data_IF_318941906690
#
_entry.id   IF_318941906690
#
_cell.length_a   1.000
_cell.length_b   1.000
_cell.length_c   1.000
_cell.angle_alpha   90.00
_cell.angle_beta   90.00
_cell.angle_gamma   90.00
#
_symmetry.space_group_name_H-M   'P 1'
#
loop_
_entity.id
_entity.type
_entity.pdbx_description
1 polymer ?
#
# COMPACT_ATOMS: atom_id res chain seq x y z
N UNK A 1 -8.93 5.50 -3.22
CA UNK A 1 -7.82 7.07 -2.56
C UNK A 1 -8.40 7.99 -2.22
N UNK A 2 -9.59 8.56 -2.80
CA UNK A 2 -10.64 9.56 -2.47
C UNK A 2 -10.68 10.01 -0.86
N UNK A 3 -11.29 8.92 -0.20
CA UNK A 3 -11.82 8.57 1.33
C UNK A 3 -10.09 8.27 1.98
N UNK A 4 -8.99 8.55 1.48
CA UNK A 4 -7.61 8.40 2.15
C UNK A 4 -7.30 9.43 2.49
N UNK A 5 -6.86 10.52 3.74
CA UNK A 5 -6.69 11.84 4.16
C UNK A 5 -5.15 11.99 3.36
N UNK A 6 -4.20 11.30 3.31
CA UNK A 6 -3.17 11.68 2.54
C UNK A 6 -3.34 11.24 1.01
N UNK A 7 -3.42 10.07 0.27
CA UNK A 7 -3.64 10.06 -0.64
C UNK A 7 -4.80 10.47 -1.95
N UNK A 8 -6.31 10.74 -0.80
CA UNK A 8 -6.98 12.40 -1.71
C UNK A 8 -6.23 13.38 -2.11
N UNK A 9 -4.86 13.96 -1.26
CA UNK A 9 -4.01 14.92 -1.49
C UNK A 9 -3.65 14.94 -2.52
N UNK A 10 -2.85 13.58 -2.28
CA UNK A 10 -1.62 12.92 -3.58
C UNK A 10 -2.33 13.00 -4.88
N UNK A 11 -4.05 12.17 -4.94
CA UNK A 11 -4.49 12.00 -6.46
C UNK A 11 -4.82 13.56 -6.89
N UNK A 12 -5.00 14.07 -6.17
CA UNK A 12 -5.43 15.81 -6.40
C UNK A 12 -4.48 17.49 -6.81
N UNK A 13 -3.39 16.67 -6.17
CA UNK A 13 -1.71 17.53 -6.40
C UNK A 13 -0.83 16.91 -6.38
N UNK A 14 -0.56 16.22 -7.49
CA UNK A 14 0.52 14.97 -7.55
C UNK A 14 2.21 15.73 -7.20
N UNK A 15 1.81 16.41 -8.16
CA UNK A 15 3.11 17.61 -8.14
C UNK A 15 3.52 18.29 -7.15
N UNK A 16 2.76 18.29 -5.72
CA UNK A 16 2.71 18.99 -4.25
C UNK A 16 3.80 17.49 -3.58
N UNK A 17 3.67 16.41 -4.20
CA UNK A 17 3.89 15.27 -3.06
C UNK A 17 4.92 14.26 -4.23
N UNK A 18 6.09 14.87 -3.73
CA UNK A 18 7.30 14.89 -5.37
C UNK A 18 7.63 12.74 -4.66
N UNK A 19 7.66 12.63 -3.06
CA UNK A 19 7.81 11.17 -3.30
C UNK A 19 7.12 10.07 -3.83
N UNK A 20 5.74 10.66 -4.26
CA UNK A 20 4.73 10.04 -5.03
C UNK A 20 4.14 9.92 -6.30
N UNK A 21 3.86 8.94 -7.07
CA UNK A 21 4.09 9.20 -8.86
C UNK A 21 2.59 8.28 -8.72
N UNK A 22 1.82 9.34 -9.62
CA UNK A 22 0.26 8.60 -9.76
C UNK A 22 -0.02 8.34 -11.48
N UNK A 23 -0.27 7.05 -11.70
CA UNK A 23 -0.33 6.20 -12.85
C UNK A 23 -1.90 5.70 -13.06
N UNK A 24 -2.44 5.97 -14.10
CA UNK A 24 -3.64 5.21 -14.24
C UNK A 24 -4.61 5.17 -12.71
N UNK A 25 -4.59 6.09 -11.92
CA UNK A 25 -5.33 6.28 -11.14
C UNK A 25 -4.86 5.61 -9.91
N UNK A 26 -3.83 4.80 -10.23
CA UNK A 26 -3.10 4.39 -8.81
C UNK A 26 -2.07 5.12 -8.78
N UNK A 27 -1.76 4.86 -7.03
CA UNK A 27 -0.77 6.01 -6.07
C UNK A 27 0.65 4.82 -6.16
N UNK A 28 1.67 5.45 -6.48
CA UNK A 28 3.41 4.33 -6.20
C UNK A 28 3.84 5.04 -5.37
N UNK A 29 4.93 4.81 -4.80
CA UNK A 29 6.37 6.02 -3.94
C UNK A 29 7.67 4.60 -4.48
N UNK A 30 8.63 5.19 -3.80
CA UNK A 30 9.90 4.31 -3.74
C UNK A 30 9.85 3.62 -2.46
N UNK A 31 10.46 2.66 -2.32
CA UNK A 31 10.49 2.42 -0.82
C UNK A 31 11.69 1.90 -0.27
N UNK A 32 12.44 1.73 0.59
CA UNK A 32 13.63 1.88 1.51
C UNK A 32 14.94 1.24 0.31
N UNK A 33 14.23 0.12 -0.58
CA UNK A 33 15.22 -1.05 -1.35
C UNK A 33 15.24 0.06 -2.73
N UNK A 34 14.74 1.26 -2.72
CA UNK A 34 14.66 1.91 -4.36
C UNK A 34 13.85 0.94 -5.41
N UNK A 35 12.62 0.04 -4.81
CA UNK A 35 11.65 -0.61 -5.60
C UNK A 35 9.80 0.40 -6.02
N UNK A 36 9.69 0.47 -6.91
CA UNK A 36 8.49 1.50 -6.95
C UNK A 36 7.24 0.08 -6.31
N UNK A 37 6.82 0.61 -5.23
CA UNK A 37 5.17 0.16 -4.98
C UNK A 37 4.60 0.70 -4.90
N UNK A 38 3.04 -0.07 -4.62
CA UNK A 38 2.15 0.33 -4.63
C UNK A 38 1.43 0.90 -3.14
N UNK A 39 0.92 1.95 -3.25
CA UNK A 39 0.40 3.02 -1.87
C UNK A 39 -1.23 1.88 -1.91
N UNK A 40 -1.33 1.55 -0.74
CA UNK A 40 -2.65 1.10 -0.49
C UNK A 40 -3.75 1.95 0.86
N UNK A 41 -4.58 1.88 0.49
CA UNK A 41 -5.36 3.19 1.12
C UNK A 41 -6.05 2.46 2.29
N UNK A 42 -5.91 3.49 3.77
CA UNK A 42 -6.64 2.84 4.20
C UNK A 42 -8.37 2.16 4.71
N UNK A 43 -8.55 3.55 3.43
CA UNK A 43 -10.00 3.28 3.51
C UNK A 43 -10.94 2.79 2.65
N UNK A 44 -10.31 1.69 1.96
CA UNK A 44 -10.81 0.58 0.88
C UNK A 44 -11.12 -0.68 1.71
N UNK A 45 -11.93 -1.23 1.63
CA UNK A 45 -12.70 -2.28 1.96
C UNK A 45 -13.39 -3.45 0.63
N UNK A 46 -13.36 -4.31 0.77
CA UNK A 46 -13.14 -5.44 -0.03
C UNK A 46 -14.08 -6.49 0.58
N UNK A 47 -15.45 -6.42 0.17
CA UNK A 47 -16.84 -7.39 0.67
C UNK A 47 -16.35 -8.05 2.24
N UNK A 48 -16.50 -6.45 2.95
CA UNK A 48 -16.43 -5.63 4.69
C UNK A 48 -15.11 -6.18 5.41
N UNK A 49 -14.41 -6.25 4.82
CA UNK A 49 -12.73 -6.76 4.98
C UNK A 49 -11.82 -5.76 4.29
N UNK A 50 -11.09 -4.95 5.46
CA UNK A 50 -10.11 -3.85 5.28
C UNK A 50 -9.04 -4.56 3.38
N UNK A 51 -8.90 -3.83 3.04
CA UNK A 51 -7.41 -3.79 1.99
C UNK A 51 -6.24 -4.55 2.36
N UNK A 52 -6.03 -3.78 3.46
CA UNK A 52 -4.45 -4.02 4.09
C UNK A 52 -4.47 -5.33 4.89
N UNK A 53 -5.99 -5.42 5.83
CA UNK A 53 -6.21 -6.92 5.97
C UNK A 53 -6.05 -7.99 5.57
N UNK A 54 -7.05 -8.00 4.48
CA UNK A 54 -6.72 -9.19 2.88
C UNK A 54 -5.24 -9.58 2.77
N UNK A 55 -4.11 -8.02 2.43
CA UNK A 55 -3.20 -7.96 1.97
C UNK A 55 -2.21 -8.90 3.25
N UNK A 56 -2.55 -8.68 4.50
CA UNK A 56 -1.84 -8.94 5.64
C UNK A 56 -2.15 -10.74 5.74
N UNK A 57 -3.23 -10.85 5.64
CA UNK A 57 -3.89 -12.28 5.56
C UNK A 57 -3.16 -13.57 4.57
N UNK A 58 -3.01 -12.91 3.25
CA UNK A 58 -2.89 -13.62 1.86
C UNK A 58 -1.13 -13.67 2.51
N UNK A 59 -0.46 -12.61 2.93
CA UNK A 59 1.29 -12.63 3.17
C UNK A 59 1.42 -13.79 4.21
N UNK A 60 0.53 -13.86 5.26
CA UNK A 60 0.88 -14.44 6.29
C UNK A 60 0.86 -16.15 6.07
N UNK A 61 -0.33 -16.57 5.11
CA UNK A 61 -0.95 -17.67 4.38
C UNK A 61 0.08 -17.99 3.52
N UNK A 62 1.11 -17.55 2.20
CA UNK A 62 1.78 -17.32 1.41
C UNK A 62 3.26 -18.17 2.17
N UNK A 63 3.39 -16.84 3.38
CA UNK A 63 4.78 -17.28 3.88
C UNK A 63 4.59 -18.60 5.34
N UNK A 64 3.91 -19.23 5.27
CA UNK A 64 3.67 -20.59 6.23
C UNK A 64 3.43 -20.17 7.77
N UNK A 65 2.97 -19.36 7.95
CA UNK A 65 2.27 -18.66 9.39
C UNK A 65 4.11 -18.19 9.75
N UNK A 66 4.94 -17.72 9.23
CA UNK A 66 6.09 -16.81 9.90
C UNK A 66 5.75 -15.94 10.76
N UNK A 67 6.47 -15.63 11.83
CA UNK A 67 5.99 -14.24 13.04
C UNK A 67 6.18 -12.99 11.95
N UNK A 68 4.97 -12.29 12.89
CA UNK A 68 4.89 -11.23 12.20
C UNK A 68 6.09 -10.36 11.12
N UNK A 69 7.06 -10.03 12.08
CA UNK A 69 8.21 -9.28 11.12
C UNK A 69 8.42 -9.63 9.58
N UNK A 70 8.11 -10.80 9.60
CA UNK A 70 8.88 -11.83 7.98
C UNK A 70 7.29 -11.38 7.23
N UNK A 71 6.00 -11.11 7.77
CA UNK A 71 5.17 -11.10 6.81
C UNK A 71 5.40 -9.28 6.42
N UNK A 72 5.19 -8.96 7.16
CA UNK A 72 5.91 -7.23 7.38
C UNK A 72 6.87 -6.85 6.04
N UNK A 73 7.63 -7.71 6.19
CA UNK A 73 9.19 -7.40 5.16
C UNK A 73 8.81 -7.63 4.11
N UNK A 74 7.97 -8.95 4.27
CA UNK A 74 7.36 -9.42 2.58
C UNK A 74 6.49 -8.04 2.07
N UNK A 75 5.72 -7.99 2.59
CA UNK A 75 4.20 -6.94 2.37
C UNK A 75 5.24 -5.30 1.30
N UNK A 76 6.16 -5.06 2.60
CA UNK A 76 6.91 -3.73 1.92
C UNK A 76 7.97 -3.76 1.19
N UNK A 77 8.26 -5.10 0.41
CA UNK A 77 8.24 -5.00 -0.74
C UNK A 77 7.67 -4.92 -2.14
N UNK A 78 6.48 -4.79 -1.88
CA UNK A 78 4.94 -4.92 -3.40
C UNK A 78 4.48 -3.95 -2.60
N UNK A 79 4.40 -3.15 -1.37
CA UNK A 79 3.26 -2.74 -0.76
C UNK A 79 3.76 -1.44 0.50
N UNK A 80 3.07 0.13 0.05
CA UNK A 80 2.97 1.13 1.25
C UNK A 80 2.02 1.49 1.69
N UNK A 81 2.08 1.72 3.30
CA UNK A 81 0.92 2.26 3.26
C UNK A 81 1.10 2.97 5.06
#
# INVERSE_FOLDING_TARGET
YANDPLFSKVLNNPEHHKPFSVENGLIYTVNQGKEKVLCIPNSKTVKGQSLRGIIAEQAHEVLGHFRGQRTSDYIRRWYWW
#
